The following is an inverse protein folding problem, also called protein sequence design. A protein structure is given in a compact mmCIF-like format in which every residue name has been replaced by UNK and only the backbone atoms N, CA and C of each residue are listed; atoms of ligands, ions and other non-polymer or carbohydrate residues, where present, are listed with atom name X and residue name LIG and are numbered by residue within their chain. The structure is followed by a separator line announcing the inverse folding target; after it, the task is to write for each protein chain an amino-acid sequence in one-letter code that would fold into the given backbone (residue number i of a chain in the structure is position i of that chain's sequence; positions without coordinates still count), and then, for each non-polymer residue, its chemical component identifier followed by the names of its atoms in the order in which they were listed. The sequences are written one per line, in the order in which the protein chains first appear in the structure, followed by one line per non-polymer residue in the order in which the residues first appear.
data_IF_024871167455
#
_entry.id   IF_024871167455
#
_cell.length_a   1.000
_cell.length_b   1.000
_cell.length_c   1.000
_cell.angle_alpha   90.00
_cell.angle_beta   90.00
_cell.angle_gamma   90.00
#
_symmetry.space_group_name_H-M   'P 1'
#
loop_
_entity.id
_entity.type
_entity.pdbx_description
1 polymer ?
#
# COMPACT_ATOMS: atom_id res chain seq x y z
N UNK A 1 -12.96 9.90 1.14
CA UNK A 1 -12.45 10.26 0.02
C UNK A 1 -11.71 8.94 -0.35
N UNK A 2 -12.50 8.41 -1.65
CA UNK A 2 -11.86 7.42 -2.65
C UNK A 2 -10.51 7.10 -2.51
N UNK A 3 -10.06 6.07 -2.27
CA UNK A 3 -8.39 5.28 -2.89
C UNK A 3 -7.40 5.92 -4.05
N UNK A 4 -8.42 6.06 -5.00
CA UNK A 4 -8.42 6.42 -6.48
C UNK A 4 -7.36 7.90 -6.50
N UNK A 5 -8.24 9.02 -5.68
CA UNK A 5 -8.13 10.27 -5.54
C UNK A 5 -6.45 10.65 -4.53
N UNK A 6 -6.50 9.30 -3.37
CA UNK A 6 -4.89 9.63 -2.81
C UNK A 6 -4.26 9.16 -3.69
N UNK A 7 -4.38 8.37 -4.75
CA UNK A 7 -3.21 7.50 -5.19
C UNK A 7 -2.74 9.02 -6.72
N UNK A 8 -4.01 9.38 -6.98
CA UNK A 8 -3.99 10.41 -8.13
C UNK A 8 -3.05 11.73 -7.19
N UNK A 9 -3.47 11.89 -5.93
CA UNK A 9 -2.25 13.20 -5.07
C UNK A 9 -0.78 12.53 -5.16
N UNK A 10 -0.54 11.56 -5.00
CA UNK A 10 1.09 11.09 -4.95
C UNK A 10 1.70 11.79 -6.52
N UNK A 11 1.18 12.23 -7.56
CA UNK A 11 1.28 12.28 -8.87
C UNK A 11 1.59 13.83 -9.12
N UNK A 12 2.68 14.04 -10.13
CA UNK A 12 2.77 16.01 -10.29
C UNK A 12 1.63 16.54 -10.58
N UNK A 13 1.18 17.79 -10.04
CA UNK A 13 0.30 18.47 -9.92
C UNK A 13 -0.51 18.85 -11.72
N UNK A 14 0.27 18.43 -12.61
CA UNK A 14 0.16 18.92 -13.88
C UNK A 14 -0.33 17.16 -14.51
N UNK A 15 -0.52 16.38 -14.02
CA UNK A 15 -1.10 15.25 -14.25
C UNK A 15 -2.10 14.80 -13.06
N UNK A 16 -1.83 15.38 -12.17
CA UNK A 16 -2.93 14.97 -11.30
C UNK A 16 -4.42 15.54 -11.26
N UNK A 17 -4.46 17.17 -11.30
CA UNK A 17 -5.37 17.89 -11.88
C UNK A 17 -6.63 17.30 -13.05
N UNK A 18 -5.88 16.84 -14.22
CA UNK A 18 -6.89 16.07 -15.17
C UNK A 18 -7.20 14.90 -14.85
N UNK A 19 -6.31 13.90 -13.92
CA UNK A 19 -6.96 12.85 -13.17
C UNK A 19 -8.24 13.11 -12.29
N UNK A 20 -8.08 14.04 -11.33
CA UNK A 20 -9.38 14.30 -10.33
C UNK A 20 -10.98 14.66 -11.17
N UNK A 21 -10.50 15.02 -11.95
CA UNK A 21 -11.65 15.31 -12.80
C UNK A 21 -12.91 13.89 -12.79
N UNK A 22 -11.98 12.68 -12.54
CA UNK A 22 -12.71 11.58 -13.44
C UNK A 22 -13.69 11.62 -12.23
N UNK A 23 -15.17 11.20 -12.49
CA UNK A 23 -16.53 11.05 -11.59
C UNK A 23 -16.41 10.24 -10.59
N UNK A 24 -16.89 10.43 -9.58
CA UNK A 24 -16.72 9.09 -8.25
C UNK A 24 -17.15 8.12 -8.60
N UNK A 25 -17.97 7.83 -9.53
CA UNK A 25 -18.41 6.28 -10.06
C UNK A 25 -17.73 5.54 -10.40
N UNK A 26 -17.22 6.63 -11.36
CA UNK A 26 -15.87 5.99 -12.42
C UNK A 26 -14.72 5.56 -11.52
N UNK A 27 -14.85 6.24 -10.54
CA UNK A 27 -12.97 6.55 -9.93
C UNK A 27 -12.91 5.22 -9.17
N UNK A 28 -14.29 4.98 -8.67
CA UNK A 28 -14.22 3.51 -7.42
C UNK A 28 -14.26 2.39 -8.68
N UNK A 29 -14.26 2.46 -9.77
CA UNK A 29 -13.90 1.19 -10.62
C UNK A 29 -12.07 1.00 -11.16
N UNK A 30 -11.58 1.88 -10.86
CA UNK A 30 -10.29 2.17 -11.07
C UNK A 30 -9.34 1.70 -10.05
N UNK A 31 -8.73 0.40 -10.76
CA UNK A 31 -8.12 -1.06 -10.10
C UNK A 31 -6.70 -0.29 -10.40
N UNK A 32 -5.90 0.50 -11.28
CA UNK A 32 -4.58 0.90 -12.02
C UNK A 32 -4.48 2.02 -12.51
N UNK A 33 -3.55 2.88 -12.41
CA UNK A 33 -3.27 3.99 -12.97
C UNK A 33 -2.11 3.61 -14.07
N UNK A 34 -1.73 3.37 -15.21
CA UNK A 34 -0.67 3.01 -16.28
C UNK A 34 -0.11 4.05 -16.75
N UNK A 35 1.22 4.44 -16.53
CA UNK A 35 1.97 5.38 -16.88
C UNK A 35 3.42 4.88 -18.26
N UNK A 36 3.30 5.19 -19.00
CA UNK A 36 4.03 4.45 -20.07
C UNK A 36 5.12 5.66 -20.81
N UNK A 37 6.41 5.90 -20.80
CA UNK A 37 7.27 7.14 -22.00
C UNK A 37 6.73 6.51 -23.38
N UNK A 38 6.16 8.14 -23.80
CA UNK A 38 5.80 7.89 -25.22
C UNK A 38 4.42 7.43 -26.04
N UNK A 39 3.36 6.81 -24.46
CA UNK A 39 2.27 6.58 -24.50
C UNK A 39 1.45 7.11 -23.51
N UNK A 40 -0.07 7.55 -24.08
CA UNK A 40 -0.83 8.33 -23.23
C UNK A 40 -1.13 7.64 -21.71
N UNK A 41 -2.00 8.24 -21.18
CA UNK A 41 -2.13 7.73 -19.33
C UNK A 41 -3.44 6.87 -19.82
N UNK A 42 -3.38 5.60 -18.98
CA UNK A 42 -4.33 4.28 -18.68
C UNK A 42 -5.05 4.44 -17.94
N UNK A 43 -6.05 3.95 -17.62
CA UNK A 43 -6.84 3.28 -16.37
C UNK A 43 -7.08 2.29 -16.49
N UNK A 44 -6.91 1.20 -16.06
CA UNK A 44 -7.94 -0.01 -15.50
C UNK A 44 -9.25 -0.01 -14.75
N UNK A 45 -10.32 -0.22 -15.40
CA UNK A 45 -11.44 -0.34 -14.97
C UNK A 45 -12.41 -0.94 -15.39
N UNK A 46 -12.73 -1.53 -14.41
CA UNK A 46 -13.69 -3.13 -14.88
C UNK A 46 -12.32 -4.58 -15.14
N UNK A 47 -10.71 -4.40 -15.03
CA UNK A 47 -10.37 -5.64 -15.57
C UNK A 47 -9.78 -4.88 -16.81
N UNK A 48 -10.24 -3.72 -17.59
CA UNK A 48 -9.96 -3.54 -19.17
C UNK A 48 -8.94 -2.03 -18.76
N UNK A 49 -7.94 -1.86 -19.65
CA UNK A 49 -7.09 -1.08 -19.81
C UNK A 49 -7.62 0.10 -20.41
N UNK A 50 -8.11 1.41 -20.16
CA UNK A 50 -9.00 2.18 -21.14
C UNK A 50 -8.19 3.88 -20.84
N UNK A 51 -8.76 5.05 -21.68
CA UNK A 51 -8.37 6.16 -21.39
C UNK A 51 -9.94 6.74 -21.08
N UNK A 52 -10.49 6.85 -20.30
CA UNK A 52 -11.90 7.69 -20.33
C UNK A 52 -12.36 8.67 -21.44
N UNK A 53 -13.12 8.79 -21.68
CA UNK A 53 -14.03 9.97 -22.77
C UNK A 53 -13.58 11.07 -21.47
N UNK A 54 -14.30 10.83 -20.11
CA UNK A 54 -14.31 12.12 -19.72
C UNK A 54 -12.86 12.70 -19.10
N UNK A 55 -11.86 12.24 -19.74
CA UNK A 55 -10.28 12.90 -19.39
C UNK A 55 -9.87 13.02 -20.81
N UNK A 56 -10.12 13.99 -21.64
CA UNK A 56 -9.68 14.04 -23.30
C UNK A 56 -8.45 15.14 -23.02
N UNK A 57 -8.11 15.69 -22.07
CA UNK A 57 -6.92 16.14 -21.85
C UNK A 57 -5.56 15.43 -22.16
N UNK A 58 -6.34 14.18 -21.30
CA UNK A 58 -4.89 12.76 -20.88
C UNK A 58 -5.36 11.83 -22.51
N UNK A 59 -5.89 11.99 -23.34
CA UNK A 59 -5.84 10.72 -24.40
C UNK A 59 -5.42 11.32 -25.89
N UNK A 60 -4.64 12.33 -25.28
CA UNK A 60 -3.56 12.64 -26.26
C UNK A 60 -2.28 13.27 -25.78
N UNK A 61 -2.61 13.02 -24.25
CA UNK A 61 -0.70 13.10 -23.79
C UNK A 61 -0.09 11.90 -24.10
N UNK A 62 1.34 12.49 -24.26
CA UNK A 62 2.28 11.49 -23.95
C UNK A 62 3.58 11.37 -23.84
N UNK A 63 3.43 10.58 -22.92
CA UNK A 63 4.64 11.08 -21.53
C UNK A 63 6.13 11.03 -22.05
N UNK A 64 6.64 12.06 -21.75
CA UNK A 64 8.58 12.02 -22.06
C UNK A 64 8.69 11.42 -21.45
N UNK A 65 10.43 11.09 -21.38
CA UNK A 65 10.92 10.66 -20.56
C UNK A 65 11.56 11.48 -18.90
N UNK A 66 11.51 13.07 -19.75
CA UNK A 66 11.58 14.18 -18.49
C UNK A 66 10.37 13.92 -17.45
N UNK A 67 9.03 13.83 -18.23
CA UNK A 67 8.16 13.54 -17.44
C UNK A 67 7.77 12.46 -16.22
N UNK A 68 8.64 11.48 -16.94
CA UNK A 68 8.30 10.29 -16.02
C UNK A 68 9.37 10.18 -15.28
N UNK A 69 10.56 10.80 -15.26
CA UNK A 69 11.39 11.08 -14.11
C UNK A 69 10.80 11.83 -13.33
N UNK A 70 10.13 13.24 -13.30
CA UNK A 70 9.49 13.90 -12.49
C UNK A 70 8.36 12.97 -11.63
N UNK A 71 7.34 12.38 -12.71
CA UNK A 71 6.60 11.62 -11.83
C UNK A 71 7.54 10.66 -10.85
N UNK A 72 8.31 9.67 -11.00
CA UNK A 72 9.25 8.94 -10.41
C UNK A 72 9.79 9.68 -8.75
N UNK A 73 10.03 10.90 -9.24
CA UNK A 73 10.49 11.95 -7.80
C UNK A 73 9.76 12.05 -6.63
N UNK A 74 8.42 12.52 -7.24
CA UNK A 74 7.18 12.96 -6.78
C UNK A 74 6.45 11.78 -5.99
N UNK A 75 6.75 10.23 -7.07
CA UNK A 75 6.12 9.09 -5.82
C UNK A 75 7.13 9.10 -5.21
N UNK A 76 8.31 8.85 -5.00
CA UNK A 76 9.20 8.97 -3.89
C UNK A 76 9.15 10.41 -2.88
N UNK A 77 7.98 11.24 -2.65
CA UNK A 77 8.15 12.28 -2.08
C UNK A 77 9.16 13.00 -1.96
N UNK A 78 9.92 12.97 -2.93
CA UNK A 78 11.26 14.07 -3.29
C UNK A 78 12.43 13.36 -2.73
N UNK A 79 12.33 12.25 -2.06
CA UNK A 79 13.32 11.37 -1.55
C UNK A 79 13.89 10.17 -2.06
N UNK A 80 14.57 9.77 -3.07
CA UNK A 80 14.54 8.56 -3.82
C UNK A 80 15.09 7.57 -3.25
N UNK A 81 16.22 8.41 -2.43
CA UNK A 81 17.24 7.41 -1.60
C UNK A 81 16.47 7.03 -0.12
N UNK A 82 15.50 7.18 0.45
CA UNK A 82 14.66 6.86 1.03
C UNK A 82 14.00 5.35 0.49
N UNK A 83 13.70 5.28 -0.42
CA UNK A 83 12.73 3.63 -1.38
C UNK A 83 14.03 3.18 -1.77
N UNK A 84 15.31 3.30 -1.85
CA UNK A 84 16.43 2.16 -2.24
C UNK A 84 16.40 1.14 -2.67
N UNK A 85 15.71 0.41 -1.33
CA UNK A 85 15.18 -1.22 -1.16
C UNK A 85 14.16 -1.50 -2.03
N UNK A 86 12.86 -0.59 -1.74
CA UNK A 86 12.22 -0.78 -2.70
C UNK A 86 12.26 -0.56 -4.33
N UNK A 87 13.17 0.21 -4.59
CA UNK A 87 13.90 0.46 -6.23
C UNK A 87 13.64 -0.50 -6.59
N UNK A 88 15.16 -1.55 -5.83
CA UNK A 88 15.80 -2.15 -6.22
C UNK A 88 14.81 -3.98 -6.36
N UNK A 89 13.77 -3.47 -5.66
CA UNK A 89 13.07 -4.74 -5.90
C UNK A 89 11.63 -4.36 -6.93
N UNK A 90 11.61 -3.34 -7.56
CA UNK A 90 10.91 -2.91 -8.84
C UNK A 90 9.60 -2.33 -8.32
N UNK A 91 9.29 -1.88 -7.32
CA UNK A 91 8.26 -0.88 -6.74
C UNK A 91 8.29 0.51 -5.70
N UNK A 92 7.52 1.34 -5.54
CA UNK A 92 7.94 2.11 -4.32
C UNK A 92 6.78 2.28 -3.80
N UNK A 93 6.22 1.95 -2.52
CA UNK A 93 5.11 2.35 -1.56
C UNK A 93 4.53 3.89 -1.26
N UNK A 94 3.08 4.34 -1.78
CA UNK A 94 2.97 5.85 -1.67
C UNK A 94 2.60 5.86 -0.32
N UNK A 95 2.72 6.96 -0.13
CA UNK A 95 2.27 7.59 1.63
C UNK A 95 0.70 6.83 1.70
N UNK A 96 -0.23 6.75 0.95
CA UNK A 96 -1.81 6.26 0.54
C UNK A 96 -1.94 4.62 0.78
N UNK A 97 -0.51 4.02 1.08
CA UNK A 97 -0.86 2.78 0.80
C UNK A 97 -1.06 1.62 -0.77
N UNK A 98 -0.64 2.88 -0.95
CA UNK A 98 -0.55 2.36 -2.97
C UNK A 98 0.49 1.98 -3.00
N UNK A 99 0.32 0.78 -4.42
CA UNK A 99 2.00 0.21 -4.82
C UNK A 99 2.18 1.17 -6.15
N UNK A 100 3.39 1.46 -6.68
CA UNK A 100 3.65 2.05 -7.97
C UNK A 100 4.45 0.53 -8.16
N UNK A 101 4.16 0.19 -9.27
CA UNK A 101 5.43 -0.81 -9.75
C UNK A 101 6.23 0.06 -11.05
N UNK A 102 7.80 -0.05 -10.92
CA UNK A 102 8.66 0.41 -11.99
C UNK A 102 8.76 -0.41 -12.75
N UNK A 103 8.70 -0.20 -14.06
CA UNK A 103 9.70 -0.98 -15.49
C UNK A 103 10.62 -0.18 -16.13
N UNK A 104 11.68 -0.63 -16.50
CA UNK A 104 12.56 0.61 -16.89
C UNK A 104 13.90 -0.51 -17.11
N UNK A 105 15.17 0.44 -17.46
CA UNK A 105 16.37 -0.02 -17.23
C UNK A 105 17.13 -0.62 -15.80
N UNK A 106 17.22 -1.72 -15.32
CA UNK A 106 18.26 -1.65 -13.97
C UNK A 106 19.31 -2.25 -14.29
N UNK A 107 20.49 -1.60 -13.76
CA UNK A 107 21.93 -1.69 -13.60
C UNK A 107 22.01 -3.15 -12.42
N UNK A 108 22.60 -3.83 -11.86
CA UNK A 108 23.30 -4.84 -10.91
C UNK A 108 24.60 -4.97 -11.79
N UNK A 109 25.17 -4.73 -10.53
CA UNK A 109 26.77 -5.15 -9.95
C UNK A 109 26.94 -6.56 -9.49
N UNK A 110 28.02 -7.12 -9.38
CA UNK A 110 27.93 -8.56 -8.50
C UNK A 110 27.93 -8.13 -7.21
N UNK A 111 26.82 -8.77 -6.38
CA UNK A 111 26.95 -8.41 -5.11
C UNK A 111 26.35 -6.85 -4.56
N UNK A 112 26.05 -6.16 -5.32
CA UNK A 112 25.01 -5.14 -5.52
C UNK A 112 23.76 -5.05 -5.38
N UNK A 113 22.63 -4.30 -4.97
CA UNK A 113 21.57 -3.83 -5.20
C UNK A 113 21.47 -3.43 -6.46
N UNK A 114 20.28 -3.78 -7.31
CA UNK A 114 19.74 -3.26 -8.50
C UNK A 114 19.93 -1.91 -8.69
N UNK A 115 20.06 -0.85 -9.39
CA UNK A 115 19.58 0.43 -9.75
C UNK A 115 19.10 1.00 -10.93
N UNK A 116 18.14 1.60 -10.72
CA UNK A 116 17.34 2.47 -12.04
C UNK A 116 18.08 2.94 -11.98
N UNK A 117 18.02 2.91 -13.71
CA UNK A 117 18.94 3.82 -14.51
C UNK A 117 18.11 4.55 -15.23
N UNK A 118 16.85 3.69 -16.10
CA UNK A 118 15.86 4.46 -16.91
C UNK A 118 14.35 4.44 -16.05
N UNK A 119 13.97 4.64 -16.37
CA UNK A 119 12.24 4.37 -15.89
C UNK A 119 11.74 4.58 -16.73
N UNK A 120 11.10 3.86 -17.47
CA UNK A 120 10.26 3.58 -19.08
C UNK A 120 8.50 3.53 -18.48
N UNK A 121 8.31 3.04 -17.55
CA UNK A 121 6.86 2.63 -17.28
C UNK A 121 6.76 2.70 -15.58
N UNK A 122 5.32 3.05 -14.88
CA UNK A 122 4.99 3.20 -14.01
C UNK A 122 3.65 2.58 -13.54
N UNK A 123 3.38 1.98 -12.98
CA UNK A 123 2.02 1.33 -12.78
C UNK A 123 1.36 1.45 -11.27
N UNK A 124 0.58 1.98 -11.20
CA UNK A 124 0.17 2.24 -9.65
C UNK A 124 -1.47 1.54 -9.20
N UNK A 125 -1.18 0.28 -8.77
CA UNK A 125 -2.16 0.08 -8.31
C UNK A 125 -2.89 0.08 -7.23
N UNK A 126 -4.41 0.61 -7.37
CA UNK A 126 -5.17 1.88 -6.19
C UNK A 126 -5.51 0.69 -5.08
N UNK A 127 -5.31 0.87 -4.09
CA UNK A 127 -5.59 -0.06 -2.90
C UNK A 127 -6.24 -0.18 -1.89
N UNK A 128 -7.64 -0.72 -2.91
CA UNK A 128 -9.04 -0.73 -2.09
C UNK A 128 -9.76 -0.99 -0.95
N UNK A 129 -9.88 -0.47 0.22
CA UNK A 129 -10.15 -0.37 1.16
C UNK A 129 -11.81 -0.92 1.53
N UNK A 130 -11.69 -2.02 0.55
CA UNK A 130 -13.09 -2.61 0.62
C UNK A 130 -13.65 -3.34 2.31
N UNK A 131 -14.87 -2.84 2.88
CA UNK A 131 -15.49 -3.12 4.08
C UNK A 131 -15.89 -4.95 3.38
N UNK A 132 -15.46 -6.03 3.72
CA UNK A 132 -16.09 -6.92 3.55
C UNK A 132 -17.18 -7.60 4.89
N UNK A 133 -18.41 -7.80 4.96
CA UNK A 133 -19.19 -8.54 6.06
C UNK A 133 -18.21 -9.32 6.68
N UNK A 134 -18.19 -9.26 7.94
CA UNK A 134 -17.53 -10.41 8.50
C UNK A 134 -18.57 -11.54 8.67
N UNK A 135 -18.31 -12.91 8.20
CA UNK A 135 -19.19 -13.98 8.59
C UNK A 135 -19.81 -14.03 10.14
N UNK A 136 -21.47 -14.16 10.08
CA UNK A 136 -22.19 -14.43 10.98
C UNK A 136 -21.29 -15.01 12.40
N UNK A 137 -21.08 -15.94 11.47
CA UNK A 137 -20.67 -17.10 13.13
C UNK A 137 -18.86 -16.34 13.72
N UNK A 138 -18.25 -15.88 12.79
CA UNK A 138 -16.96 -14.94 13.02
C UNK A 138 -17.38 -13.67 13.97
N UNK A 139 -18.56 -12.95 13.74
CA UNK A 139 -18.96 -11.79 14.51
C UNK A 139 -19.57 -12.58 15.91
N UNK A 140 -20.22 -13.20 16.05
CA UNK A 140 -20.79 -14.12 17.38
C UNK A 140 -19.52 -14.25 18.54
N UNK A 141 -18.67 -15.32 17.58
CA UNK A 141 -17.22 -15.24 18.59
C UNK A 141 -16.48 -14.44 19.05
N UNK A 142 -16.88 -13.25 18.22
CA UNK A 142 -15.57 -11.87 18.56
C UNK A 142 -16.46 -11.35 19.77
N UNK A 143 -17.73 -11.24 20.06
CA UNK A 143 -18.39 -11.12 20.81
C UNK A 143 -18.58 -11.53 22.55
N UNK A 144 -18.33 -12.84 22.14
CA UNK A 144 -18.38 -13.73 23.51
C UNK A 144 -17.31 -13.77 24.57
N UNK A 145 -15.80 -13.93 23.69
CA UNK A 145 -14.85 -13.73 24.87
C UNK A 145 -13.41 -13.82 23.82
N UNK A 146 -12.28 -13.70 24.40
CA UNK A 146 -11.16 -13.05 23.93
C UNK A 146 -10.39 -14.84 23.65
N UNK A 147 -10.51 -15.04 22.26
CA UNK A 147 -9.78 -16.55 21.95
C UNK A 147 -9.00 -16.51 20.77
N UNK A 148 -7.64 -16.97 20.90
CA UNK A 148 -6.77 -17.35 19.77
C UNK A 148 -7.48 -17.87 18.65
N UNK A 149 -7.78 -16.92 16.93
CA UNK A 149 -8.06 -17.53 16.36
C UNK A 149 -6.80 -17.68 15.24
N UNK A 150 -6.62 -19.02 14.61
CA UNK A 150 -5.81 -19.35 13.30
C UNK A 150 -6.66 -19.13 11.91
N UNK A 151 -6.15 -18.36 10.86
CA UNK A 151 -6.88 -18.72 9.57
C UNK A 151 -5.38 -19.14 8.60
N UNK A 152 -6.19 -19.97 7.96
CA UNK A 152 -5.37 -21.18 7.41
C UNK A 152 -6.48 -21.23 5.81
N UNK A 153 -5.48 -20.93 4.48
CA UNK A 153 -6.48 -20.99 3.10
C UNK A 153 -5.17 -21.03 2.58
N UNK A 154 -4.98 -20.93 0.72
CA UNK A 154 -3.91 -20.75 -0.08
C UNK A 154 -3.53 -19.26 -0.03
N UNK A 155 -2.81 -18.64 -0.67
CA UNK A 155 -2.51 -17.85 -1.10
C UNK A 155 -3.54 -16.84 -2.53
N UNK A 156 -3.92 -15.62 -1.63
CA UNK A 156 -5.08 -14.67 -2.13
C UNK A 156 -6.16 -15.60 -2.27
N UNK A 157 -6.61 -16.29 -1.00
CA UNK A 157 -8.20 -16.59 -0.14
C UNK A 157 -8.44 -15.70 0.53
N UNK A 158 -8.34 -14.79 0.59
CA UNK A 158 -8.91 -13.28 1.48
C UNK A 158 -8.35 -13.10 2.75
N UNK A 159 -7.46 -14.41 3.62
CA UNK A 159 -7.09 -13.94 4.48
C UNK A 159 -6.34 -12.96 5.34
N UNK A 160 -5.55 -12.14 4.93
CA UNK A 160 -5.46 -10.56 5.15
C UNK A 160 -6.76 -10.01 5.25
N UNK A 161 -7.48 -9.94 4.09
CA UNK A 161 -9.29 -9.30 4.24
C UNK A 161 -9.89 -9.55 4.95
N UNK A 162 -9.87 -10.62 5.76
CA UNK A 162 -10.91 -11.25 7.06
C UNK A 162 -10.13 -10.95 7.89
N UNK A 163 -8.73 -10.91 8.30
CA UNK A 163 -7.97 -10.07 9.48
C UNK A 163 -7.97 -8.86 9.48
N UNK A 164 -8.03 -7.91 8.38
CA UNK A 164 -8.38 -6.44 8.34
C UNK A 164 -10.03 -6.12 9.41
N UNK A 165 -10.57 -7.29 8.18
CA UNK A 165 -11.82 -6.96 9.23
C UNK A 165 -12.40 -7.11 10.27
N UNK A 166 -11.47 -8.26 10.80
CA UNK A 166 -12.07 -8.39 12.49
C UNK A 166 -11.38 -7.48 13.42
N UNK A 167 -10.09 -6.90 12.71
CA UNK A 167 -9.32 -6.00 13.25
C UNK A 167 -10.51 -4.26 13.33
N UNK A 168 -10.89 -4.09 12.42
CA UNK A 168 -11.97 -2.73 12.16
C UNK A 168 -13.00 -3.28 13.17
N UNK A 169 -13.30 -4.23 13.19
CA UNK A 169 -14.78 -4.58 14.26
C UNK A 169 -14.27 -4.26 15.52
N UNK A 170 -13.04 -5.02 15.98
CA UNK A 170 -12.73 -4.99 17.09
C UNK A 170 -12.27 -3.33 17.60
N UNK A 171 -12.03 -2.59 17.22
CA UNK A 171 -11.27 -1.23 16.96
C UNK A 171 -12.85 -0.35 17.34
N UNK A 172 -13.89 -0.79 16.35
CA UNK A 172 -15.28 -0.20 16.25
C UNK A 172 -15.93 -0.69 18.00
N UNK A 173 -15.74 -1.49 18.45
CA UNK A 173 -15.83 -1.48 19.55
C UNK A 173 -15.24 -1.39 20.94
N UNK A 174 -14.37 -0.37 20.43
CA UNK A 174 -13.45 0.31 21.42
C UNK A 174 -12.40 -0.84 21.85
N UNK A 175 -12.12 -1.97 21.41
CA UNK A 175 -10.93 -2.38 21.46
C UNK A 175 -9.41 -2.16 21.26
N UNK A 176 -8.89 -2.24 22.04
CA UNK A 176 -7.08 -1.98 21.52
C UNK A 176 -6.50 -2.82 20.61
N UNK A 177 -6.46 -2.45 19.62
CA UNK A 177 -5.94 -3.72 18.57
C UNK A 177 -4.53 -3.49 18.27
N UNK A 178 -3.85 -3.88 18.06
CA UNK A 178 -2.52 -3.75 17.46
C UNK A 178 -2.23 -5.14 16.23
N UNK A 179 -1.95 -4.38 15.33
CA UNK A 179 -1.27 -5.30 13.83
C UNK A 179 -0.25 -5.48 14.03
N UNK A 180 -0.06 -6.49 13.51
CA UNK A 180 1.84 -6.53 13.19
C UNK A 180 1.31 -7.18 11.93
N UNK A 181 2.02 -6.54 10.84
CA UNK A 181 2.11 -7.19 9.36
C UNK A 181 3.78 -7.50 8.74
N UNK A 182 3.80 -8.26 8.82
CA UNK A 182 5.39 -8.87 8.94
C UNK A 182 5.66 -8.20 6.75
N UNK A 183 5.06 -8.07 6.02
CA UNK A 183 5.20 -7.21 4.61
C UNK A 183 4.96 -5.86 4.48
N UNK A 184 5.56 -5.26 5.71
CA UNK A 184 5.61 -3.56 5.77
C UNK A 184 4.20 -3.18 5.17
N UNK A 185 2.91 -3.66 5.32
CA UNK A 185 2.14 -2.89 4.70
C UNK A 185 1.24 -2.20 5.53
N UNK A 186 1.16 -0.58 5.29
CA UNK A 186 -0.05 0.15 6.28
C UNK A 186 -1.06 -0.68 6.42
N UNK A 187 -2.05 -0.81 7.45
CA UNK A 187 -3.46 -1.38 7.65
C UNK A 187 -4.02 -0.29 7.91
N UNK A 188 -4.61 0.59 7.46
CA UNK A 188 -5.59 1.88 7.70
C UNK A 188 -6.72 1.16 8.96
N UNK A 189 -6.15 0.94 9.84
CA UNK A 189 -7.13 1.05 11.19
C UNK A 189 -7.73 2.85 11.61
N UNK A 190 -8.81 2.82 11.52
CA UNK A 190 -9.40 3.90 11.80
C UNK A 190 -9.28 4.47 13.08
N UNK A 191 -7.97 6.03 13.42
CA UNK A 191 -7.80 6.63 14.26
C UNK A 191 -8.69 7.26 14.94
N UNK A 192 -9.51 6.94 16.29
CA UNK A 192 -9.47 7.76 17.13
C UNK A 192 -8.61 8.37 17.29
N UNK A 193 -9.11 10.09 17.58
CA UNK A 193 -7.93 11.12 17.96
C UNK A 193 -7.59 10.46 19.19
N UNK A 194 -6.81 10.37 19.86
CA UNK A 194 -6.19 10.53 21.00
C UNK A 194 -4.85 9.48 21.71
N UNK A 195 -4.26 8.67 20.80
CA UNK A 195 -2.96 8.14 20.91
C UNK A 195 -1.77 7.92 20.25
N UNK A 196 -0.37 8.42 21.12
CA UNK A 196 0.06 8.74 20.69
C UNK A 196 1.05 7.74 20.05
N UNK A 197 1.27 7.05 18.74
CA UNK A 197 2.34 5.86 18.89
C UNK A 197 3.91 6.68 18.76
N UNK A 198 4.39 6.30 19.64
CA UNK A 198 5.81 6.41 19.96
C UNK A 198 6.71 4.87 18.83
N UNK A 199 6.92 5.44 18.14
CA UNK A 199 8.20 4.00 17.10
C UNK A 199 8.92 3.75 17.82
N UNK A 200 8.91 2.41 18.46
CA UNK A 200 10.13 1.75 18.72
C UNK A 200 11.46 1.59 17.84
N UNK A 201 12.70 2.46 18.42
CA UNK A 201 13.95 2.87 17.82
C UNK A 201 14.34 1.34 18.06
N UNK A 202 15.32 0.72 17.10
CA UNK A 202 15.66 -0.45 17.32
C UNK A 202 16.91 0.35 18.12
N UNK A 203 17.51 -0.60 18.91
CA UNK A 203 18.60 0.11 19.98
C UNK A 203 19.45 -1.48 19.70
N UNK A 204 20.45 -1.39 18.63
CA UNK A 204 21.85 -2.17 18.57
C UNK A 204 22.64 -2.30 19.72
N UNK A 205 22.73 -2.60 21.10
CA UNK A 205 23.62 -3.45 21.65
C UNK A 205 24.16 -4.27 21.97
N UNK A 206 25.25 -4.96 22.67
CA UNK A 206 25.74 -6.64 22.44
C UNK A 206 26.23 -6.04 23.33
N UNK A 207 26.72 -7.82 23.75
CA UNK A 207 27.25 -8.14 24.82
C UNK A 207 26.70 -7.76 26.39
N UNK A 208 26.23 -8.85 27.52
CA UNK A 208 27.11 -9.25 28.72
C UNK A 208 25.89 -9.67 29.36
N UNK A 209 26.31 -11.09 29.90
CA UNK A 209 26.17 -11.50 31.12
C UNK A 209 24.69 -11.80 32.18
N UNK A 210 24.40 -12.73 32.07
CA UNK A 210 24.14 -13.39 33.31
C UNK A 210 23.02 -12.93 34.31
N UNK A 211 21.94 -14.48 34.12
CA UNK A 211 20.86 -14.81 34.94
C UNK A 211 19.60 -13.83 35.68
N UNK A 212 18.75 -14.88 35.74
CA UNK A 212 17.60 -14.36 36.53
C UNK A 212 16.09 -14.76 36.07
N UNK A 213 15.48 -15.96 36.01
CA UNK A 213 13.98 -16.07 36.23
C UNK A 213 13.06 -15.40 36.36
N UNK A 214 12.64 -15.37 35.12
CA UNK A 214 10.44 -15.17 34.95
C UNK A 214 10.32 -15.23 33.88
N UNK A 215 9.50 -16.08 33.83
CA UNK A 215 8.00 -16.48 32.78
C UNK A 215 7.48 -15.16 32.44
N UNK A 216 7.60 -14.60 31.38
CA UNK A 216 6.56 -14.19 30.82
C UNK A 216 5.81 -14.70 29.93
N UNK A 217 4.36 -14.68 30.28
CA UNK A 217 3.12 -14.90 29.27
C UNK A 217 2.62 -14.47 27.71
N UNK A 218 2.82 -15.89 26.99
CA UNK A 218 2.75 -15.74 25.36
C UNK A 218 2.26 -14.76 24.70
N UNK A 219 2.84 -14.12 24.37
CA UNK A 219 2.42 -12.76 22.94
C UNK A 219 2.30 -13.61 21.38
N UNK A 220 0.89 -13.74 21.58
CA UNK A 220 0.49 -14.73 20.37
C UNK A 220 1.07 -14.03 18.92
N UNK A 221 1.95 -14.82 18.26
CA UNK A 221 2.40 -14.39 16.98
C UNK A 221 1.06 -14.85 16.00
N UNK A 222 0.67 -13.47 15.36
CA UNK A 222 -0.42 -13.69 13.79
C UNK A 222 0.64 -13.99 12.71
N UNK A 223 1.00 -14.84 12.46
CA UNK A 223 1.70 -14.84 11.14
C UNK A 223 0.76 -15.40 9.58
N UNK A 224 0.54 -14.43 8.93
CA UNK A 224 -0.45 -14.80 7.77
C UNK A 224 0.15 -14.40 6.04
#
# INVERSE_FOLDING_TARGET
MDEYYRAVRALPAWLARPLSALPPDTAEQVHEIRLRVGCGVQLTIGGKPCCPAELPALQKLRLTPLQMEEIFVTLCGGSVHSHETEIAAGYVTLSCGCRAGLAGQFYCAPGQSAVLQELRSVNIRVARNREFPLPQKLRDILQQRFIGMLLMGEPDSGKTTLLRGVARKLAKQNRAVAVIDGAERDIPIGRKRGASARHPQRHTQGTGGADGSAHPLAAGHLIG
#
